data_IF_538174668758
#
_entry.id   IF_538174668758
#
_cell.length_a   1.000
_cell.length_b   1.000
_cell.length_c   1.000
_cell.angle_alpha   90.00
_cell.angle_beta   90.00
_cell.angle_gamma   90.00
#
_symmetry.space_group_name_H-M   'P 1'
#
loop_
_entity.id
_entity.type
_entity.pdbx_description
1 polymer ?
#
# COMPACT_ATOMS: atom_id res chain seq x y z
N UNK A 1 -25.72 44.63 -15.01
CA UNK A 1 -24.94 44.53 -13.56
C UNK A 1 -25.46 44.17 -12.58
N UNK A 2 -25.89 43.26 -12.44
CA UNK A 2 -26.20 42.71 -10.73
C UNK A 2 -25.82 41.89 -10.13
N UNK A 3 -25.34 42.22 -8.77
CA UNK A 3 -24.53 41.19 -7.78
C UNK A 3 -23.84 40.07 -7.89
N UNK A 4 -22.47 40.10 -7.98
CA UNK A 4 -21.38 38.85 -7.82
C UNK A 4 -22.71 38.26 -5.96
N UNK A 5 -22.93 37.28 -6.06
CA UNK A 5 -23.18 36.40 -4.67
C UNK A 5 -22.16 35.73 -4.07
N UNK A 6 -21.30 36.68 -3.40
CA UNK A 6 -20.44 35.98 -2.39
C UNK A 6 -20.56 35.31 -1.05
N UNK A 7 -20.24 34.10 -1.94
CA UNK A 7 -20.68 32.71 -0.91
C UNK A 7 -19.84 33.06 0.36
N UNK A 8 -20.47 33.39 1.67
CA UNK A 8 -20.21 33.60 2.87
C UNK A 8 -19.50 31.87 3.45
N UNK A 9 -18.30 31.81 3.27
CA UNK A 9 -17.65 30.56 4.01
C UNK A 9 -17.49 31.22 5.61
N UNK A 10 -18.52 30.49 6.46
CA UNK A 10 -18.03 30.55 7.41
C UNK A 10 -16.83 30.11 8.59
N UNK A 11 -16.42 31.81 9.30
CA UNK A 11 -15.41 31.92 9.61
C UNK A 11 -14.29 30.77 10.66
N UNK A 12 -15.60 30.01 10.99
CA UNK A 12 -15.10 29.12 12.39
C UNK A 12 -15.73 28.03 11.91
N UNK A 13 -15.58 26.25 12.34
CA UNK A 13 -16.72 25.42 12.77
C UNK A 13 -17.18 25.59 13.96
N UNK A 14 -18.19 25.47 14.63
CA UNK A 14 -18.77 25.55 15.61
C UNK A 14 -18.23 24.38 16.30
N UNK A 15 -17.73 24.82 17.71
CA UNK A 15 -17.23 23.30 18.62
C UNK A 15 -18.75 22.72 18.79
N UNK A 16 -18.32 21.31 18.30
CA UNK A 16 -19.21 20.40 18.94
C UNK A 16 -18.10 19.52 19.83
N UNK A 17 -18.98 19.09 20.92
CA UNK A 17 -18.52 18.53 22.35
C UNK A 17 -18.71 17.26 21.48
N UNK A 18 -17.31 15.95 21.67
CA UNK A 18 -17.84 14.46 21.24
C UNK A 18 -18.19 13.65 22.38
N UNK A 19 -19.51 12.79 22.02
CA UNK A 19 -19.95 12.14 23.12
C UNK A 19 -19.14 11.19 23.90
N UNK A 20 -18.97 11.00 25.06
CA UNK A 20 -18.17 10.24 26.03
C UNK A 20 -17.73 8.95 25.37
N UNK A 21 -18.83 8.37 24.42
CA UNK A 21 -18.57 7.28 24.01
C UNK A 21 -17.45 6.94 22.50
N UNK A 22 -17.24 7.96 22.26
CA UNK A 22 -16.61 8.18 21.10
C UNK A 22 -15.07 8.87 22.14
N UNK A 23 -14.71 9.52 23.26
CA UNK A 23 -13.35 9.35 23.88
C UNK A 23 -12.97 8.16 24.42
N UNK A 24 -13.96 7.48 24.97
CA UNK A 24 -13.67 6.39 25.63
C UNK A 24 -13.25 5.44 24.45
N UNK A 25 -13.76 5.46 23.21
CA UNK A 25 -12.99 4.29 22.38
C UNK A 25 -12.07 4.73 21.77
N UNK A 26 -11.63 5.92 21.71
CA UNK A 26 -10.43 6.48 20.80
C UNK A 26 -9.35 6.03 22.22
N UNK A 27 -9.75 6.59 23.39
CA UNK A 27 -8.46 6.52 24.67
C UNK A 27 -8.13 4.95 24.53
N UNK A 28 -9.01 3.89 24.45
CA UNK A 28 -8.79 2.54 24.66
C UNK A 28 -8.15 2.13 23.50
N UNK A 29 -8.12 2.34 22.09
CA UNK A 29 -7.78 2.47 20.96
C UNK A 29 -6.23 2.51 21.37
N UNK A 30 -5.48 4.28 21.68
CA UNK A 30 -4.26 4.54 21.92
C UNK A 30 -3.57 3.79 23.16
N UNK A 31 -4.35 3.57 24.31
CA UNK A 31 -4.08 2.97 25.38
C UNK A 31 -3.31 1.79 24.88
N UNK A 32 -4.25 1.06 24.05
CA UNK A 32 -4.23 -0.40 23.80
C UNK A 32 -2.98 -0.61 22.76
N UNK A 33 -2.93 0.16 21.97
CA UNK A 33 -1.77 0.31 20.71
C UNK A 33 -0.62 0.28 21.54
N UNK A 34 -0.20 0.98 22.81
CA UNK A 34 0.59 1.35 23.60
C UNK A 34 1.35 0.20 24.63
N UNK A 35 0.16 -0.34 25.01
CA UNK A 35 0.63 -1.82 25.62
C UNK A 35 0.82 -3.09 24.84
N UNK A 36 0.27 -3.15 23.41
CA UNK A 36 0.56 -4.08 22.91
C UNK A 36 1.97 -3.77 22.52
N UNK A 37 2.39 -2.62 21.62
CA UNK A 37 3.65 -2.40 21.35
C UNK A 37 4.78 -2.66 22.62
N UNK A 38 4.60 -2.55 23.84
CA UNK A 38 5.65 -2.29 24.63
C UNK A 38 5.80 -3.98 24.90
N UNK A 39 4.66 -4.50 24.79
CA UNK A 39 5.02 -6.17 25.05
C UNK A 39 5.15 -6.82 24.00
N UNK A 40 4.86 -6.63 23.12
CA UNK A 40 5.54 -7.16 21.69
C UNK A 40 7.29 -6.98 21.32
N UNK A 41 7.25 -5.60 21.61
CA UNK A 41 8.57 -5.02 21.20
C UNK A 41 9.24 -6.16 22.29
N UNK A 42 9.06 -5.83 23.68
CA UNK A 42 10.20 -6.98 24.80
C UNK A 42 9.59 -8.64 24.22
N UNK A 43 8.85 -8.60 23.55
CA UNK A 43 8.59 -10.42 23.59
C UNK A 43 9.29 -10.76 22.23
N UNK A 44 9.03 -9.75 20.91
CA UNK A 44 9.21 -10.12 19.43
C UNK A 44 9.84 -9.44 19.10
N UNK A 45 10.72 -8.32 19.16
CA UNK A 45 11.00 -7.53 18.75
C UNK A 45 10.52 -6.58 17.28
N UNK A 46 8.87 -6.87 17.19
CA UNK A 46 8.03 -6.51 16.30
C UNK A 46 6.98 -5.98 16.83
N UNK A 47 6.85 -4.43 17.59
CA UNK A 47 5.93 -4.55 17.99
C UNK A 47 4.52 -3.66 16.83
N UNK A 48 5.26 -3.21 15.94
CA UNK A 48 4.40 -2.73 14.83
C UNK A 48 3.64 -3.63 14.63
N UNK A 49 3.75 -5.04 13.79
CA UNK A 49 2.77 -6.11 14.10
C UNK A 49 1.56 -6.08 14.47
N UNK A 50 2.14 -5.72 16.33
CA UNK A 50 0.89 -6.05 16.99
C UNK A 50 0.14 -4.60 17.05
N UNK A 51 0.52 -3.37 16.62
CA UNK A 51 -0.29 -2.34 16.53
C UNK A 51 -0.68 -2.40 14.98
N UNK A 52 -0.40 -2.92 14.27
CA UNK A 52 -1.12 -2.99 12.55
C UNK A 52 -2.47 -3.84 13.22
N UNK A 53 -2.54 -5.60 14.16
CA UNK A 53 -3.19 -6.03 14.28
C UNK A 53 -4.45 -5.08 14.99
N UNK A 54 -4.46 -4.56 16.44
CA UNK A 54 -4.78 -3.52 17.11
C UNK A 54 -5.63 -2.59 16.17
N UNK A 55 -5.13 -2.20 14.88
CA UNK A 55 -5.76 -1.14 13.94
C UNK A 55 -6.61 -1.86 13.17
N UNK A 56 -6.64 -3.24 12.72
CA UNK A 56 -7.43 -4.03 12.25
C UNK A 56 -8.45 -4.19 13.06
N UNK A 57 -8.12 -4.77 14.03
CA UNK A 57 -9.29 -5.15 15.20
C UNK A 57 -10.42 -3.82 15.29
N UNK A 58 -9.87 -2.53 15.52
CA UNK A 58 -10.48 -1.72 15.97
C UNK A 58 -10.80 -1.18 14.59
N UNK A 59 -10.35 -1.14 13.27
CA UNK A 59 -10.80 0.08 12.41
C UNK A 59 -12.07 -0.65 11.55
N UNK A 60 -12.21 -0.78 9.92
CA UNK A 60 -12.79 -1.12 9.43
C UNK A 60 -11.97 -2.14 8.77
N UNK A 61 -12.31 -3.81 8.36
CA UNK A 61 -13.54 -3.95 8.63
C UNK A 61 -13.73 -4.90 10.49
N UNK A 62 -13.21 -4.63 11.00
CA UNK A 62 -12.75 -5.20 12.12
C UNK A 62 -14.47 -4.72 12.94
N UNK A 63 -14.15 -3.84 14.15
CA UNK A 63 -14.94 -3.63 15.03
C UNK A 63 -15.88 -2.30 14.42
N UNK A 64 -14.94 -1.59 13.77
CA UNK A 64 -15.89 -0.63 13.51
C UNK A 64 -15.98 0.54 14.60
N UNK A 65 -15.66 0.37 15.25
CA UNK A 65 -15.71 1.69 16.42
C UNK A 65 -15.24 2.68 16.40
N UNK A 66 -13.55 2.91 15.48
CA UNK A 66 -13.55 3.80 14.93
C UNK A 66 -14.18 5.06 13.83
N UNK A 67 -14.62 6.61 14.09
CA UNK A 67 -15.66 6.51 12.79
C UNK A 67 -14.78 7.11 11.35
N UNK A 68 -14.95 7.17 10.63
CA UNK A 68 -14.86 7.30 9.23
C UNK A 68 -13.97 8.52 9.51
N UNK A 69 -14.30 9.45 9.70
CA UNK A 69 -13.22 10.92 9.85
C UNK A 69 -11.93 10.39 10.56
N UNK A 70 -11.94 9.88 11.80
CA UNK A 70 -10.77 9.38 12.68
C UNK A 70 -9.71 8.94 12.13
N UNK A 71 -10.64 7.67 11.16
CA UNK A 71 -9.68 7.31 10.29
C UNK A 71 -9.02 7.69 8.68
N UNK A 72 -9.71 8.41 8.72
CA UNK A 72 -8.96 8.98 7.43
C UNK A 72 -8.10 10.25 8.00
N UNK A 73 -7.95 10.84 9.07
CA UNK A 73 -7.17 11.51 9.94
C UNK A 73 -6.00 10.52 10.35
N UNK A 74 -6.16 9.31 11.05
CA UNK A 74 -5.18 8.62 11.24
C UNK A 74 -4.18 8.28 9.84
N UNK A 75 -5.11 7.78 8.92
CA UNK A 75 -4.12 7.44 7.68
C UNK A 75 -3.88 8.75 6.60
N UNK A 76 -4.12 9.68 7.17
CA UNK A 76 -3.36 11.14 6.71
C UNK A 76 -2.17 11.40 7.56
N UNK A 77 -1.96 10.99 8.73
CA UNK A 77 -1.02 11.03 9.62
C UNK A 77 -0.10 9.83 9.77
N UNK A 78 -0.96 8.36 9.92
CA UNK A 78 0.44 7.50 9.27
C UNK A 78 1.02 7.79 7.81
N UNK A 79 0.75 8.19 6.80
CA UNK A 79 1.37 8.64 5.81
C UNK A 79 2.26 9.81 5.75
N UNK A 80 2.22 10.81 6.76
CA UNK A 80 2.87 11.66 7.52
C UNK A 80 4.28 10.91 8.02
N UNK A 81 4.09 9.87 8.96
CA UNK A 81 4.94 9.15 10.02
C UNK A 81 5.36 8.29 9.28
N UNK A 82 4.85 7.56 8.01
CA UNK A 82 5.78 6.56 7.07
C UNK A 82 6.94 7.48 6.33
N UNK A 83 6.41 8.93 6.01
CA UNK A 83 7.63 9.57 5.04
C UNK A 83 8.56 10.10 6.17
N UNK A 84 8.38 10.67 7.04
CA UNK A 84 9.57 10.78 8.37
C UNK A 84 10.28 9.57 8.80
N UNK A 85 9.72 8.35 8.53
CA UNK A 85 10.51 7.42 9.14
C UNK A 85 11.70 6.63 8.12
N UNK A 86 11.10 6.51 6.59
CA UNK A 86 12.00 6.71 5.48
C UNK A 86 12.89 7.73 5.70
N UNK A 87 12.63 8.79 5.45
CA UNK A 87 13.64 9.93 5.50
C UNK A 87 14.62 9.45 6.77
N UNK A 88 14.17 9.18 8.16
CA UNK A 88 14.87 9.03 9.19
C UNK A 88 16.10 7.88 8.56
N UNK A 89 15.72 7.04 8.27
CA UNK A 89 16.41 5.57 7.64
C UNK A 89 17.28 5.85 6.54
N UNK A 90 16.56 7.10 5.77
CA UNK A 90 17.74 7.10 4.52
C UNK A 90 18.99 8.45 5.30
N UNK A 91 19.10 8.85 6.43
CA UNK A 91 19.67 9.99 6.89
C UNK A 91 20.49 9.17 7.99
N UNK A 92 20.07 8.09 8.16
CA UNK A 92 20.83 7.03 9.52
C UNK A 92 22.09 6.30 8.52
N UNK A 93 21.37 5.87 6.92
CA UNK A 93 22.32 5.03 6.30
C UNK A 93 23.51 5.76 5.72
N UNK A 94 24.55 5.32 5.55
CA UNK A 94 25.85 5.80 5.63
C UNK A 94 25.95 5.55 3.68
N UNK A 95 25.85 6.73 2.92
CA UNK A 95 26.53 5.89 1.29
C UNK A 95 27.50 5.35 1.07
N UNK A 96 28.64 5.41 1.43
CA UNK A 96 29.89 4.84 1.81
C UNK A 96 29.96 3.32 1.69
N UNK A 97 29.00 2.92 3.15
CA UNK A 97 28.55 1.32 3.25
C UNK A 97 27.62 0.52 2.24
N UNK A 98 26.63 1.83 2.08
CA UNK A 98 25.62 1.39 0.77
C UNK A 98 26.47 1.12 -0.55
N UNK A 99 27.20 1.78 -1.25
CA UNK A 99 28.10 0.93 -2.30
C UNK A 99 28.73 0.11 -1.98
N UNK A 100 29.76 -0.13 -0.94
CA UNK A 100 30.73 -1.43 -0.58
C UNK A 100 29.84 -2.71 -0.62
N UNK A 101 28.49 -2.17 -0.22
CA UNK A 101 27.65 -3.47 -0.08
C UNK A 101 26.75 -3.89 -1.40
N UNK A 102 26.99 -2.97 -2.44
CA UNK A 102 25.43 -2.99 -3.45
C UNK A 102 25.71 -4.35 -4.29
N UNK A 103 26.69 -4.40 -4.84
CA UNK A 103 27.14 -5.92 -5.31
C UNK A 103 26.04 -7.26 -4.53
N UNK A 104 26.12 -6.98 -3.32
CA UNK A 104 25.28 -8.66 -2.45
C UNK A 104 24.03 -7.83 -2.36
N UNK A 105 23.69 -6.94 -2.16
CA UNK A 105 22.31 -6.33 -2.08
C UNK A 105 21.53 -6.34 -3.33
N UNK A 106 22.16 -6.39 -4.87
CA UNK A 106 21.32 -6.17 -5.37
C UNK A 106 21.60 -8.17 -5.93
N UNK A 107 22.32 -8.72 -5.69
CA UNK A 107 21.63 -10.39 -5.60
C UNK A 107 20.77 -10.43 -5.01
N UNK A 108 20.47 -10.26 -3.65
CA UNK A 108 19.28 -9.94 -2.60
C UNK A 108 18.20 -9.38 -3.16
N UNK A 109 17.92 -8.21 -3.99
CA UNK A 109 16.80 -7.95 -4.73
C UNK A 109 16.02 -8.63 -5.56
N UNK A 110 17.56 -9.20 -6.39
CA UNK A 110 17.06 -10.12 -7.86
C UNK A 110 16.43 -11.25 -7.41
N UNK A 111 16.58 -11.10 -5.64
CA UNK A 111 15.99 -12.80 -5.72
C UNK A 111 14.50 -12.40 -5.03
N UNK A 112 14.71 -11.74 -4.53
CA UNK A 112 13.36 -10.34 -3.99
C UNK A 112 12.07 -10.75 -4.88
N UNK A 113 12.81 -10.32 -6.24
CA UNK A 113 11.55 -10.25 -7.61
C UNK A 113 11.54 -11.42 -8.18
N UNK A 114 12.48 -12.03 -8.50
CA UNK A 114 12.38 -13.43 -9.34
C UNK A 114 11.86 -14.57 -8.68
N UNK A 115 11.86 -14.59 -7.22
CA UNK A 115 11.23 -15.31 -6.38
C UNK A 115 9.80 -15.67 -6.38
N UNK A 116 9.42 -14.38 -6.14
CA UNK A 116 8.05 -14.28 -5.98
C UNK A 116 7.20 -14.30 -7.20
N UNK A 117 7.58 -13.48 -8.38
CA UNK A 117 7.66 -14.10 -9.82
C UNK A 117 7.41 -15.40 -10.19
N UNK A 118 8.25 -15.87 -10.23
CA UNK A 118 8.49 -17.18 -10.37
C UNK A 118 7.50 -18.08 -9.84
N UNK A 119 7.21 -18.12 -8.30
CA UNK A 119 6.24 -18.81 -7.52
C UNK A 119 4.74 -18.54 -8.38
N UNK A 120 4.72 -16.47 -8.56
CA UNK A 120 3.03 -16.90 -8.70
C UNK A 120 2.67 -17.36 -10.51
N UNK A 121 3.85 -17.91 -11.49
CA UNK A 121 3.79 -18.02 -12.68
C UNK A 121 3.54 -20.05 -12.60
N UNK A 122 4.13 -20.59 -11.45
CA UNK A 122 4.24 -21.90 -10.67
C UNK A 122 2.63 -22.29 -10.26
N UNK A 123 1.89 -20.83 -9.15
CA UNK A 123 0.52 -20.91 -8.85
C UNK A 123 -0.43 -21.20 -10.09
N UNK A 124 -0.21 -20.59 -11.46
CA UNK A 124 -1.07 -20.50 -12.54
C UNK A 124 -1.87 -21.56 -12.68
N UNK A 125 -0.78 -22.76 -12.42
CA UNK A 125 -1.44 -23.73 -12.86
C UNK A 125 -2.72 -24.35 -11.88
N UNK A 126 -2.79 -24.27 -10.56
CA UNK A 126 -3.86 -24.00 -9.85
C UNK A 126 -4.87 -23.01 -9.68
N UNK A 127 -5.22 -22.25 -10.25
CA UNK A 127 -6.16 -20.97 -9.98
C UNK A 127 -6.26 -20.52 -12.11
N UNK A 128 -6.13 -21.04 -13.01
CA UNK A 128 -6.36 -20.36 -13.66
C UNK A 128 -6.30 -19.29 -14.65
N UNK A 129 -5.36 -18.39 -14.29
CA UNK A 129 -5.20 -17.04 -14.27
C UNK A 129 -4.63 -16.98 -15.65
N UNK A 130 -4.39 -14.99 -16.19
CA UNK A 130 -3.64 -14.68 -17.28
C UNK A 130 -2.13 -14.52 -16.80
N UNK A 131 -1.48 -14.71 -17.62
CA UNK A 131 0.08 -14.59 -17.26
C UNK A 131 0.51 -13.19 -17.29
N UNK A 132 -0.41 -12.48 -17.49
CA UNK A 132 -0.42 -10.54 -16.87
C UNK A 132 -1.15 -10.63 -15.56
N UNK A 133 -2.03 -11.69 -14.84
CA UNK A 133 -2.24 -11.34 -14.01
C UNK A 133 -1.53 -12.19 -13.07
N UNK A 134 -0.87 -13.23 -13.43
CA UNK A 134 0.24 -14.05 -12.57
C UNK A 134 1.39 -12.71 -12.87
N UNK A 135 1.67 -12.12 -13.24
CA UNK A 135 2.87 -11.41 -13.76
C UNK A 135 2.70 -10.22 -12.34
N UNK A 136 0.94 -9.77 -12.00
CA UNK A 136 0.90 -8.71 -11.40
C UNK A 136 1.05 -9.34 -10.22
N UNK A 137 0.31 -10.11 -9.98
CA UNK A 137 0.41 -11.20 -8.44
C UNK A 137 1.85 -11.47 -8.15
N UNK A 138 2.70 -11.63 -8.85
CA UNK A 138 4.15 -11.90 -8.71
C UNK A 138 5.02 -10.63 -8.40
N UNK A 139 4.64 -9.09 -9.13
CA UNK A 139 5.18 -8.28 -8.77
C UNK A 139 4.44 -7.44 -7.81
N UNK A 140 3.50 -7.46 -7.16
CA UNK A 140 2.54 -6.84 -5.41
C UNK A 140 3.33 -7.80 -4.75
N UNK A 141 3.70 -9.04 -5.02
CA UNK A 141 4.35 -9.67 -3.84
C UNK A 141 5.71 -9.83 -3.75
N UNK A 142 6.47 -9.18 -4.62
CA UNK A 142 7.94 -8.50 -4.67
C UNK A 142 7.89 -7.17 -4.33
N UNK A 143 6.78 -6.50 -3.88
CA UNK A 143 6.74 -5.13 -2.80
C UNK A 143 6.99 -4.90 -1.91
N UNK A 144 8.45 -4.42 -1.68
CA UNK A 144 9.05 -4.38 0.14
C UNK A 144 8.28 -3.50 0.40
N UNK A 145 8.66 -3.64 1.77
CA UNK A 145 8.25 -1.79 2.65
C UNK A 145 9.51 -1.18 2.96
N UNK A 146 9.95 -0.29 2.68
CA UNK A 146 11.18 0.56 3.08
C UNK A 146 10.50 0.62 4.64
N UNK A 147 9.52 1.08 4.79
CA UNK A 147 9.32 1.78 6.65
C UNK A 147 9.14 0.57 7.34
N UNK A 148 8.40 -0.42 7.18
CA UNK A 148 8.27 -1.45 8.17
C UNK A 148 9.30 -2.60 8.37
N UNK A 149 10.44 -2.52 7.49
CA UNK A 149 11.93 -2.96 7.23
C UNK A 149 12.61 -1.78 8.24
N UNK A 150 12.97 -0.53 8.33
CA UNK A 150 13.29 -0.15 8.89
C UNK A 150 13.30 -0.05 10.45
N UNK A 151 11.78 0.02 10.63
CA UNK A 151 11.13 0.18 11.96
C UNK A 151 12.18 -1.31 12.85
N UNK A 152 11.48 -2.92 12.05
CA UNK A 152 12.03 -3.72 12.75
C UNK A 152 13.63 -4.37 12.96
N UNK A 153 14.32 -3.43 12.18
CA UNK A 153 15.52 -3.55 11.98
C UNK A 153 16.06 -2.50 13.23
N UNK A 154 15.54 -1.00 13.49
CA UNK A 154 15.50 -0.28 14.28
C UNK A 154 15.75 -1.23 15.47
N UNK A 155 14.23 -0.94 16.13
CA UNK A 155 13.86 -2.05 17.13
C UNK A 155 14.71 -3.07 17.39
N UNK A 156 14.96 -4.03 16.88
CA UNK A 156 16.28 -5.19 17.06
C UNK A 156 17.33 -4.93 16.77
N UNK A 157 17.66 -3.44 17.34
CA UNK A 157 19.38 -2.68 17.21
C UNK A 157 20.29 -3.01 15.68
N UNK A 158 19.33 -3.89 14.90
CA UNK A 158 20.20 -4.45 13.68
C UNK A 158 20.25 -3.25 12.62
N UNK A 159 20.25 -1.97 12.69
CA UNK A 159 19.91 -0.96 11.37
C UNK A 159 21.60 -0.65 11.24
N UNK A 160 22.37 -0.36 11.68
CA UNK A 160 23.51 -0.33 11.36
C UNK A 160 24.18 -1.48 11.08
N UNK A 161 23.78 -2.42 11.26
CA UNK A 161 25.00 -3.65 11.04
C UNK A 161 24.93 -3.98 9.40
N UNK A 162 25.89 -4.66 9.18
CA UNK A 162 25.81 -5.04 7.45
C UNK A 162 24.71 -5.36 6.97
N UNK A 163 24.33 -6.35 7.56
CA UNK A 163 22.49 -6.87 7.51
C UNK A 163 21.84 -5.84 7.20
N UNK A 164 21.96 -4.82 8.12
CA UNK A 164 20.59 -3.91 7.99
C UNK A 164 20.85 -3.02 6.63
N UNK A 165 22.27 -2.49 6.24
CA UNK A 165 22.48 -1.71 5.44
C UNK A 165 22.29 -2.73 4.14
N UNK A 166 22.15 -3.67 4.10
CA UNK A 166 22.40 -4.65 2.67
C UNK A 166 20.66 -5.01 2.16
N UNK A 167 19.93 -5.00 3.70
CA UNK A 167 18.82 -4.68 3.56
C UNK A 167 17.86 -3.72 2.82
N UNK A 168 18.41 -2.55 3.48
CA UNK A 168 17.96 -1.34 3.12
C UNK A 168 17.87 -0.96 1.72
N UNK A 169 19.67 -1.42 1.24
CA UNK A 169 19.93 -0.96 -0.10
C UNK A 169 18.96 -2.08 -0.57
N UNK A 170 19.02 -3.21 -0.47
CA UNK A 170 18.03 -4.38 -1.86
C UNK A 170 16.55 -3.38 -1.51
N UNK A 171 15.73 -2.44 -0.62
CA UNK A 171 14.49 -2.51 -0.67
C UNK A 171 14.57 -1.00 -1.48
N UNK A 172 15.33 -0.05 -1.35
CA UNK A 172 15.44 0.81 -2.20
C UNK A 172 15.60 0.47 -3.67
N UNK A 173 16.69 -0.51 -4.13
CA UNK A 173 16.51 -0.64 -5.56
C UNK A 173 15.07 -1.17 -5.84
N UNK A 174 14.64 -2.06 -5.24
CA UNK A 174 12.95 -2.90 -5.19
C UNK A 174 12.12 -2.00 -5.43
N UNK A 175 12.10 -0.84 -4.69
CA UNK A 175 11.20 0.46 -5.19
C UNK A 175 10.54 0.85 -6.47
N UNK A 176 12.35 1.16 -7.20
CA UNK A 176 12.79 1.52 -8.25
C UNK A 176 11.92 0.70 -9.43
N UNK A 177 12.48 -0.98 -9.11
CA UNK A 177 11.83 -1.45 -10.20
C UNK A 177 10.55 -2.08 -10.14
N UNK A 178 9.91 -1.56 -9.35
CA UNK A 178 8.35 -1.64 -8.30
C UNK A 178 7.66 -0.83 -9.00
N UNK A 179 8.20 0.56 -9.67
CA UNK A 179 7.88 1.32 -10.15
C UNK A 179 7.54 1.35 -11.44
N UNK A 180 9.12 0.22 -12.22
CA UNK A 180 8.75 -0.18 -13.58
C UNK A 180 7.87 -1.09 -14.07
N UNK A 181 7.60 -2.13 -13.22
CA UNK A 181 6.72 -3.07 -12.72
C UNK A 181 5.49 -2.74 -12.92
N UNK A 182 4.81 -1.38 -12.48
CA UNK A 182 3.77 -0.95 -12.52
C UNK A 182 3.42 -0.62 -13.67
N UNK A 183 4.53 0.13 -14.16
CA UNK A 183 4.13 0.94 -15.90
C UNK A 183 4.11 -0.39 -16.81
N UNK A 184 4.15 -1.52 -16.64
CA UNK A 184 4.69 -2.50 -17.35
C UNK A 184 3.80 -2.93 -17.40
N UNK A 185 3.33 -3.16 -16.16
CA UNK A 185 1.46 -4.29 -15.94
C UNK A 185 0.26 -3.16 -16.62
N UNK A 186 0.34 -1.84 -16.56
CA UNK A 186 -0.42 -0.56 -16.72
C UNK A 186 -0.29 -0.85 -18.47
N UNK A 187 0.88 -0.78 -19.27
CA UNK A 187 0.79 -0.63 -20.72
C UNK A 187 0.45 -2.28 -21.42
N UNK A 188 0.45 -2.97 -20.58
CA UNK A 188 -0.17 -4.27 -21.36
C UNK A 188 -1.38 -4.76 -20.88
N UNK A 189 -1.80 -4.12 -19.76
CA UNK A 189 -3.84 -4.22 -19.67
C UNK A 189 -4.56 -3.19 -20.54
N UNK A 190 -3.41 -1.83 -20.54
CA UNK A 190 -4.08 -1.22 -21.89
C UNK A 190 -4.25 -2.35 -23.57
N UNK A 191 -3.31 -2.56 -23.70
CA UNK A 191 -2.86 -3.11 -24.40
C UNK A 191 -3.96 -4.57 -25.19
N UNK A 192 -4.52 -5.20 -23.98
CA UNK A 192 -5.40 -6.15 -23.81
C UNK A 192 -6.39 -5.94 -24.46
N UNK A 193 -7.31 -4.81 -24.48
CA UNK A 193 -8.41 -3.72 -24.18
C UNK A 193 -8.39 -3.70 -25.65
N UNK A 194 -7.60 -3.82 -26.47
CA UNK A 194 -7.31 -3.07 -27.42
C UNK A 194 -7.61 -3.84 -29.04
N UNK A 195 -7.71 -5.19 -28.84
CA UNK A 195 -8.33 -6.27 -29.81
C UNK A 195 -8.90 -7.96 -29.26
N UNK A 196 -9.91 -7.57 -28.99
CA UNK A 196 -11.06 -8.63 -29.41
C UNK A 196 -12.11 -8.34 -29.82
N UNK A 197 -13.33 -7.53 -30.52
CA UNK A 197 -14.15 -7.71 -31.30
C UNK A 197 -14.01 -8.84 -31.90
N UNK A 198 -14.10 -9.67 -31.18
CA UNK A 198 -15.30 -11.41 -31.93
C UNK A 198 -16.39 -11.03 -31.99
N UNK A 199 -16.90 -10.41 -33.25
CA UNK A 199 -17.96 -10.84 -33.70
C UNK A 199 -18.12 -12.30 -33.70
N UNK A 200 -18.92 -12.78 -32.67
CA UNK A 200 -19.20 -14.15 -32.49
C UNK A 200 -20.71 -14.25 -33.31
N UNK A 201 -20.67 -14.04 -34.76
CA UNK A 201 -22.07 -15.08 -35.54
C UNK A 201 -21.94 -15.88 -35.24
N UNK A 202 -23.14 -15.90 -34.01
CA UNK A 202 -23.52 -17.33 -33.89
C UNK A 202 -24.55 -17.20 -35.23
N UNK A 203 -24.91 -18.47 -35.82
CA UNK A 203 -26.17 -18.03 -37.07
C UNK A 203 -27.45 -18.06 -36.63
N UNK A 204 -28.42 -17.14 -36.79
CA UNK A 204 -29.56 -16.91 -36.46
C UNK A 204 -30.16 -15.45 -36.53
N UNK A 205 -31.21 -14.71 -37.14
CA UNK A 205 -31.24 -13.56 -36.84
C UNK A 205 -30.16 -12.39 -36.25
N UNK A 206 -30.21 -11.63 -37.67
CA UNK A 206 -29.65 -10.31 -37.49
C UNK A 206 -30.57 -9.46 -37.66
N UNK A 207 -31.25 -8.88 -36.44
CA UNK A 207 -32.38 -7.88 -36.24
C UNK A 207 -31.72 -6.47 -35.76
N UNK A 208 -30.95 -5.59 -36.84
CA UNK A 208 -30.74 -4.51 -36.79
C UNK A 208 -31.90 -3.62 -36.54
N UNK A 209 -32.45 -3.30 -35.00
CA UNK A 209 -33.34 -2.31 -35.13
C UNK A 209 -32.99 -1.13 -35.23
N UNK A 210 -32.68 -0.33 -36.59
CA UNK A 210 -32.36 1.11 -36.78
C UNK A 210 -33.38 1.70 -36.71
N UNK A 211 -34.53 2.01 -35.31
CA UNK A 211 -35.50 2.69 -35.64
C UNK A 211 -35.60 4.15 -34.99
N UNK A 212 -35.42 5.42 -35.02
CA UNK A 212 -35.66 6.93 -34.82
C UNK A 212 -34.59 7.45 -34.63
N UNK A 213 -34.48 8.00 -35.82
CA UNK A 213 -33.95 9.20 -35.73
C UNK A 213 -35.06 9.77 -36.41
N UNK A 214 -35.25 11.37 -36.01
CA UNK A 214 -36.58 11.66 -36.46
C UNK A 214 -38.06 11.68 -35.45
N UNK A 215 -38.31 13.11 -34.87
CA UNK A 215 -39.35 13.38 -34.25
C UNK A 215 -39.63 13.79 -32.85
N UNK A 216 -39.48 15.21 -32.65
CA UNK A 216 -39.56 16.64 -33.22
C UNK A 216 -38.79 17.32 -32.64
#
# INVERSE_FOLDING_TARGET
MSGSAESKHPASTPYHEPSISVILIQSSFLLLLNVVNALLDRAVYCGLLGQVFVGVAWGTPGANWIGIRAEEVIVQLGYLGLLLLVYEGGLSTSLPSLKANLFLSSWVAMTGIVFPIGLSFVLRYSFEATPLQCFAAGAALSSTSLGTTFTVLSTSGLARSRLGVVLTSAAMMDDVIGLVMVQIISNLGQNSSSFDSKVVRRGGSISVDNRARNGT
#
